data_IF_654516057455
#
_entry.id   IF_654516057455
#
_cell.length_a   1.000
_cell.length_b   1.000
_cell.length_c   1.000
_cell.angle_alpha   90.00
_cell.angle_beta   90.00
_cell.angle_gamma   90.00
#
_symmetry.space_group_name_H-M   'P 1'
#
loop_
_entity.id
_entity.type
_entity.pdbx_description
1 polymer ?
#
# COMPACT_ATOMS: atom_id res chain seq x y z
N UNK A 1 -40.47 -20.53 -30.19
CA UNK A 1 -39.34 -20.01 -29.12
C UNK A 1 -38.16 -19.74 -29.67
N UNK A 2 -37.80 -20.16 -30.93
CA UNK A 2 -36.35 -19.89 -31.13
C UNK A 2 -36.01 -18.32 -31.74
N UNK A 3 -36.81 -17.30 -31.72
CA UNK A 3 -36.72 -16.04 -32.20
C UNK A 3 -36.76 -15.64 -30.68
N UNK A 4 -37.16 -15.18 -29.86
CA UNK A 4 -37.10 -15.11 -28.52
C UNK A 4 -36.08 -15.53 -27.61
N UNK A 5 -35.49 -16.48 -27.58
CA UNK A 5 -34.20 -17.16 -27.42
C UNK A 5 -32.99 -16.23 -28.20
N UNK A 6 -32.78 -16.13 -29.27
CA UNK A 6 -31.91 -15.56 -30.19
C UNK A 6 -32.05 -13.56 -29.71
N UNK A 7 -33.17 -13.16 -29.01
CA UNK A 7 -32.93 -12.00 -28.71
C UNK A 7 -32.83 -11.90 -27.57
N UNK A 8 -32.77 -12.94 -26.80
CA UNK A 8 -33.11 -12.75 -24.60
C UNK A 8 -30.96 -12.66 -25.09
N UNK A 9 -30.12 -13.96 -25.65
CA UNK A 9 -29.07 -14.13 -26.17
C UNK A 9 -28.15 -12.75 -26.33
N UNK A 10 -28.85 -11.77 -27.57
CA UNK A 10 -28.19 -10.63 -28.23
C UNK A 10 -28.30 -9.70 -26.67
N UNK A 11 -29.22 -9.58 -25.67
CA UNK A 11 -29.16 -8.78 -24.57
C UNK A 11 -28.10 -9.10 -23.73
N UNK A 12 -28.39 -9.92 -23.66
CA UNK A 12 -27.18 -10.33 -22.56
C UNK A 12 -25.68 -9.83 -23.00
N UNK A 13 -24.84 -10.95 -24.17
CA UNK A 13 -24.07 -10.36 -24.70
C UNK A 13 -23.90 -9.02 -24.76
N UNK A 14 -25.07 -8.08 -25.09
CA UNK A 14 -24.65 -6.69 -25.26
C UNK A 14 -24.29 -6.06 -23.62
N UNK A 15 -24.91 -6.52 -22.77
CA UNK A 15 -24.93 -6.27 -21.49
C UNK A 15 -23.66 -6.79 -20.64
N UNK A 16 -23.38 -7.74 -21.24
CA UNK A 16 -21.82 -8.05 -21.11
C UNK A 16 -20.91 -7.40 -21.57
N UNK A 17 -21.10 -6.72 -22.71
CA UNK A 17 -19.92 -6.14 -23.36
C UNK A 17 -20.01 -4.80 -22.54
N UNK A 18 -20.99 -4.53 -22.48
CA UNK A 18 -21.50 -2.93 -21.75
C UNK A 18 -20.62 -3.28 -20.45
N UNK A 19 -20.60 -4.00 -19.51
CA UNK A 19 -19.76 -3.85 -18.50
C UNK A 19 -18.45 -4.47 -18.16
N UNK A 20 -18.25 -4.84 -19.39
CA UNK A 20 -16.60 -5.11 -19.51
C UNK A 20 -15.38 -3.71 -20.65
N UNK A 21 -16.65 -2.92 -21.04
CA UNK A 21 -15.82 -1.72 -21.53
C UNK A 21 -15.81 -0.67 -19.97
N UNK A 22 -16.87 -1.22 -18.86
CA UNK A 22 -16.56 -0.22 -17.66
C UNK A 22 -15.79 -0.45 -16.75
N UNK A 23 -15.30 -1.16 -16.74
CA UNK A 23 -13.58 -1.64 -15.61
C UNK A 23 -13.03 -0.54 -15.93
N UNK A 24 -13.08 0.30 -14.64
CA UNK A 24 -12.45 1.24 -14.54
C UNK A 24 -10.81 0.75 -14.59
N UNK A 25 -10.25 1.63 -15.24
CA UNK A 25 -8.54 1.36 -15.87
C UNK A 25 -7.62 1.16 -14.98
N UNK A 26 -7.40 -0.10 -14.16
CA UNK A 26 -6.85 0.16 -13.31
C UNK A 26 -5.47 0.15 -13.98
N UNK A 27 -5.00 1.97 -13.56
CA UNK A 27 -3.79 2.04 -14.21
C UNK A 27 -2.32 1.68 -13.57
N UNK A 28 -2.08 0.49 -14.52
CA UNK A 28 -0.69 -0.33 -14.20
C UNK A 28 0.46 0.76 -14.03
N UNK A 29 0.59 1.27 -12.61
CA UNK A 29 1.94 2.36 -12.89
C UNK A 29 3.03 1.38 -13.10
N UNK A 30 3.44 1.37 -14.05
CA UNK A 30 5.45 1.05 -14.61
C UNK A 30 5.72 2.34 -13.52
N UNK A 31 6.15 1.60 -12.32
CA UNK A 31 7.16 2.78 -11.20
C UNK A 31 8.57 2.11 -12.29
N UNK A 32 9.04 3.07 -13.08
CA UNK A 32 10.78 3.06 -13.46
C UNK A 32 11.14 3.42 -11.49
N UNK A 33 11.84 2.70 -11.27
CA UNK A 33 12.49 3.21 -9.93
C UNK A 33 13.56 4.28 -10.31
N UNK A 34 13.56 5.29 -10.08
CA UNK A 34 14.13 6.69 -10.90
C UNK A 34 14.37 7.13 -8.77
N UNK A 35 15.36 6.64 -8.61
CA UNK A 35 15.73 7.16 -6.58
C UNK A 35 15.83 8.30 -7.03
N UNK A 36 14.80 9.20 -6.47
CA UNK A 36 15.12 10.39 -5.92
C UNK A 36 14.56 11.36 -4.76
N UNK A 37 15.73 11.07 -3.53
CA UNK A 37 15.17 10.65 -2.18
C UNK A 37 14.30 11.99 -1.51
N UNK A 38 13.84 12.43 -1.85
CA UNK A 38 13.37 13.63 -1.08
C UNK A 38 11.62 13.67 -2.25
N UNK A 39 10.96 12.91 -2.06
CA UNK A 39 9.30 12.68 -2.25
C UNK A 39 8.66 12.57 -0.98
N UNK A 40 8.04 13.50 -0.71
CA UNK A 40 7.03 12.81 0.86
C UNK A 40 6.27 11.74 0.71
N UNK A 41 5.99 10.94 -0.31
CA UNK A 41 5.52 10.18 -0.57
C UNK A 41 5.44 9.44 -1.42
N UNK A 42 6.70 8.36 -1.25
CA UNK A 42 7.22 7.31 -2.18
C UNK A 42 7.55 6.33 -1.16
N UNK A 43 7.84 6.63 0.53
CA UNK A 43 8.56 5.66 1.35
C UNK A 43 7.66 5.12 1.65
N UNK A 44 8.34 3.72 2.57
CA UNK A 44 7.51 2.17 2.74
C UNK A 44 6.63 2.83 4.07
N UNK A 45 6.77 4.00 4.68
CA UNK A 45 5.63 4.47 5.21
C UNK A 45 4.59 5.02 4.75
N UNK A 46 4.51 5.62 3.79
CA UNK A 46 3.53 6.28 2.97
C UNK A 46 2.72 5.56 1.79
N UNK A 47 3.80 4.07 1.75
CA UNK A 47 2.96 3.09 0.96
C UNK A 47 1.86 2.19 1.79
N UNK A 48 2.68 1.71 3.39
CA UNK A 48 1.96 0.62 3.69
C UNK A 48 1.37 1.41 5.41
N UNK A 49 1.89 2.73 6.47
CA UNK A 49 1.79 2.62 7.36
C UNK A 49 0.32 3.63 7.64
N UNK A 50 0.78 5.03 6.89
CA UNK A 50 0.17 6.24 6.76
C UNK A 50 -0.96 5.82 6.25
N UNK A 51 -1.40 4.80 5.14
CA UNK A 51 -2.80 4.66 4.52
C UNK A 51 -3.37 4.11 5.64
N UNK A 52 -3.39 3.14 6.34
CA UNK A 52 -3.97 3.27 7.62
C UNK A 52 -3.95 3.87 8.88
N UNK A 53 -3.51 4.83 8.56
CA UNK A 53 -4.09 5.58 9.46
C UNK A 53 -3.12 6.43 10.77
N UNK A 54 -1.95 5.60 11.15
CA UNK A 54 -0.41 5.61 11.54
C UNK A 54 0.06 6.57 10.97
N UNK A 55 0.61 7.29 12.50
CA UNK A 55 1.76 8.36 12.07
C UNK A 55 2.99 7.12 11.87
N UNK A 56 3.89 7.68 11.17
CA UNK A 56 4.98 6.65 10.69
C UNK A 56 6.12 7.41 10.40
N UNK A 57 7.30 7.43 11.07
CA UNK A 57 8.91 7.96 10.93
C UNK A 57 9.94 7.17 10.21
N UNK A 58 10.08 7.35 9.29
CA UNK A 58 11.61 6.69 8.91
C UNK A 58 12.81 7.39 9.00
N UNK A 59 13.98 6.38 9.04
CA UNK A 59 14.97 6.61 9.91
C UNK A 59 16.11 5.60 8.60
N UNK A 60 17.32 6.25 8.77
CA UNK A 60 18.81 5.52 8.01
C UNK A 60 19.59 5.49 9.02
N UNK A 61 20.20 4.71 9.30
CA UNK A 61 20.68 3.43 10.54
C UNK A 61 21.74 3.26 9.51
N UNK A 62 23.38 3.31 10.08
CA UNK A 62 24.53 3.29 9.42
C UNK A 62 24.69 2.08 10.62
N UNK A 63 24.97 1.06 10.34
CA UNK A 63 25.86 -0.17 11.19
C UNK A 63 27.53 0.33 11.15
N UNK A 64 28.02 -0.35 12.28
CA UNK A 64 29.14 -0.16 12.46
C UNK A 64 30.42 -0.82 11.20
N UNK A 65 29.65 -1.77 10.69
CA UNK A 65 30.51 -2.33 9.40
C UNK A 65 29.94 -1.44 8.13
N UNK A 66 29.18 -0.48 8.25
CA UNK A 66 28.90 0.26 6.67
C UNK A 66 27.33 -0.28 6.13
N UNK A 67 26.83 -0.99 6.25
CA UNK A 67 25.70 -0.79 5.79
C UNK A 67 24.37 -0.06 6.29
N UNK A 68 23.45 0.73 5.53
CA UNK A 68 22.84 1.38 5.73
C UNK A 68 21.41 0.32 5.71
N UNK A 69 20.87 0.98 6.77
CA UNK A 69 19.27 0.10 7.35
C UNK A 69 18.27 1.19 6.74
N UNK A 70 17.11 1.38 6.16
CA UNK A 70 15.88 1.90 6.35
C UNK A 70 15.27 1.13 7.76
N UNK A 71 15.02 2.16 8.21
CA UNK A 71 13.81 2.14 9.90
C UNK A 71 12.41 2.71 9.86
N UNK A 72 12.04 1.84 9.97
CA UNK A 72 10.09 2.80 10.39
C UNK A 72 9.57 2.73 11.91
N UNK A 73 9.51 3.27 12.08
CA UNK A 73 8.98 3.86 13.60
C UNK A 73 7.31 4.54 13.68
N UNK A 74 6.47 3.54 14.43
CA UNK A 74 5.03 3.97 14.49
C UNK A 74 5.18 4.49 15.90
N UNK A 75 5.25 5.51 16.44
CA UNK A 75 5.39 6.18 17.40
C UNK A 75 4.09 6.44 18.29
N UNK A 76 3.06 6.35 17.77
CA UNK A 76 1.60 5.66 18.55
C UNK A 76 0.37 5.06 17.50
N UNK A 77 -0.06 4.56 18.15
CA UNK A 77 -1.52 4.23 17.97
C UNK A 77 -2.22 4.79 17.13
N UNK A 78 -3.52 4.46 15.96
CA UNK A 78 -4.51 4.84 15.28
C UNK A 78 -5.04 6.07 15.75
N UNK A 79 -5.65 5.98 17.29
CA UNK A 79 -6.47 7.00 17.78
C UNK A 79 -5.68 8.15 18.82
N UNK A 80 -4.64 7.86 18.57
CA UNK A 80 -3.24 8.85 19.71
C UNK A 80 -3.07 7.90 21.12
N UNK A 81 -2.16 7.48 21.24
CA UNK A 81 -2.16 6.79 22.40
C UNK A 81 -3.03 7.40 23.22
N UNK A 82 -4.07 6.47 23.99
CA UNK A 82 -4.85 7.15 25.17
C UNK A 82 -3.98 7.30 26.95
N UNK A 83 -2.66 7.32 26.90
CA UNK A 83 -1.77 7.64 27.99
C UNK A 83 -1.27 8.95 27.82
N UNK A 84 -1.55 9.24 28.72
CA UNK A 84 -0.94 10.90 29.07
C UNK A 84 0.66 11.23 28.97
N UNK A 85 0.93 11.83 27.92
CA UNK A 85 2.53 13.00 27.34
C UNK A 85 3.33 12.30 27.63
N UNK A 86 3.66 11.03 28.38
CA UNK A 86 4.61 10.51 28.50
C UNK A 86 5.76 9.13 27.54
N UNK A 87 6.51 8.90 27.65
CA UNK A 87 7.71 8.52 26.80
C UNK A 87 6.91 6.95 27.07
N UNK A 88 6.85 6.57 25.84
CA UNK A 88 6.02 5.36 25.51
C UNK A 88 7.59 4.10 25.64
N UNK A 89 7.07 2.88 25.79
CA UNK A 89 7.96 1.82 25.84
C UNK A 89 8.48 1.00 24.66
N UNK A 90 9.56 1.64 23.91
CA UNK A 90 10.18 0.76 22.65
C UNK A 90 9.92 -0.59 22.51
N UNK A 91 9.15 -1.30 21.22
CA UNK A 91 9.14 -2.41 20.70
C UNK A 91 10.16 -2.53 19.53
N UNK A 92 10.84 -3.54 19.29
CA UNK A 92 11.44 -3.61 17.85
C UNK A 92 11.31 -4.64 17.14
N UNK A 93 10.77 -4.37 15.79
CA UNK A 93 10.22 -5.68 15.53
C UNK A 93 10.86 -6.22 14.61
N UNK A 94 11.10 -7.45 14.34
CA UNK A 94 12.50 -7.90 13.29
C UNK A 94 11.71 -9.08 12.58
N UNK A 95 11.57 -8.32 11.38
CA UNK A 95 11.26 -9.77 10.08
C UNK A 95 11.90 -10.87 10.36
N UNK A 96 11.54 -12.55 9.95
CA UNK A 96 12.37 -13.32 9.62
C UNK A 96 13.34 -13.52 8.07
N UNK A 97 14.19 -14.67 7.93
CA UNK A 97 14.65 -14.46 6.08
C UNK A 97 13.59 -14.98 5.54
N UNK A 98 13.40 -14.13 4.00
CA UNK A 98 13.07 -13.91 2.79
C UNK A 98 11.45 -13.37 3.45
N UNK A 99 11.55 -12.50 4.44
CA UNK A 99 9.95 -11.89 4.46
C UNK A 99 9.38 -10.97 3.37
N UNK A 100 10.34 -10.35 2.58
CA UNK A 100 9.88 -9.11 1.57
C UNK A 100 10.30 -9.26 0.40
N UNK A 101 9.84 -11.04 -0.42
CA UNK A 101 9.50 -11.19 -1.24
C UNK A 101 8.67 -10.64 -2.23
#
# INVERSE_FOLDING_TARGET
MSLQFFFFTLLVLSLAFLVSIAEPSRARRVISPTVDDTSPGSGLCALSVTLHGYKCQEFEVRTEDGYILSMQRIPEGHLGGGGSGGTKQPVLLQHGVLVDM
#
